data_IF_025324381454
#
_entry.id   IF_025324381454
#
_cell.length_a   1.000
_cell.length_b   1.000
_cell.length_c   1.000
_cell.angle_alpha   90.00
_cell.angle_beta   90.00
_cell.angle_gamma   90.00
#
_symmetry.space_group_name_H-M   'P 1'
#
loop_
_entity.id
_entity.type
_entity.pdbx_description
1 polymer ?
#
# COMPACT_ATOMS: atom_id res chain seq x y z
N UNK A 1 6.45 -8.06 5.72
CA UNK A 1 6.65 -6.69 4.67
C UNK A 1 7.38 -6.32 5.04
N UNK A 2 7.98 -6.45 3.10
CA UNK A 2 9.80 -6.39 3.30
C UNK A 2 9.65 -5.31 2.24
N UNK A 3 10.57 -4.19 2.39
CA UNK A 3 10.76 -2.82 2.22
C UNK A 3 12.10 -2.78 1.69
N UNK A 4 12.44 -2.54 0.30
CA UNK A 4 13.55 -2.36 -0.54
C UNK A 4 13.86 -0.92 -0.98
N UNK A 5 15.00 -0.42 -0.56
CA UNK A 5 15.26 1.30 -1.17
C UNK A 5 14.17 1.96 -0.61
N UNK A 6 13.81 1.87 0.55
CA UNK A 6 13.00 2.87 1.38
C UNK A 6 14.45 3.90 2.69
N UNK A 7 15.46 3.53 1.90
CA UNK A 7 16.78 4.37 2.88
C UNK A 7 17.11 5.81 2.72
N UNK A 8 16.69 5.94 1.35
CA UNK A 8 16.71 7.06 0.24
C UNK A 8 16.15 8.18 1.13
N UNK A 9 16.79 9.06 1.75
CA UNK A 9 16.56 10.56 2.94
C UNK A 9 15.86 9.84 4.22
N UNK A 10 16.41 8.76 4.91
CA UNK A 10 15.92 8.47 6.28
C UNK A 10 14.70 8.31 6.70
N UNK A 11 13.87 8.39 5.42
CA UNK A 11 12.67 7.95 5.73
C UNK A 11 11.72 6.67 6.10
N UNK A 12 12.99 5.97 6.12
CA UNK A 12 12.15 4.43 5.95
C UNK A 12 11.34 3.99 6.82
N UNK A 13 11.10 4.50 8.06
CA UNK A 13 10.20 4.35 9.45
C UNK A 13 9.02 5.03 9.08
N UNK A 14 9.16 6.27 8.70
CA UNK A 14 7.79 7.25 8.48
C UNK A 14 7.22 6.24 7.29
N UNK A 15 8.07 5.97 5.95
CA UNK A 15 7.22 5.28 5.05
C UNK A 15 6.38 4.00 5.90
N UNK A 16 7.64 3.56 6.20
CA UNK A 16 6.64 1.90 6.72
C UNK A 16 4.98 1.84 7.66
N UNK A 17 4.99 3.45 8.50
CA UNK A 17 4.28 3.64 9.40
C UNK A 17 2.71 4.15 8.65
N UNK A 18 3.26 4.63 7.47
CA UNK A 18 2.10 5.50 6.57
C UNK A 18 1.90 4.18 5.58
N UNK A 19 2.55 3.44 5.28
CA UNK A 19 2.22 2.02 4.70
C UNK A 19 1.32 1.10 5.46
N UNK A 20 1.53 1.00 6.42
CA UNK A 20 0.50 0.11 7.71
C UNK A 20 -0.95 1.01 7.46
N UNK A 21 -0.31 2.22 7.57
CA UNK A 21 -2.37 3.01 7.67
C UNK A 21 -2.91 2.75 6.90
N UNK A 22 -2.64 3.03 5.77
CA UNK A 22 -3.00 2.79 4.14
C UNK A 22 -3.43 1.01 4.38
N UNK A 23 -2.90 0.36 4.24
CA UNK A 23 -3.46 -0.67 4.43
C UNK A 23 -4.44 -1.19 5.09
N UNK A 24 -4.46 -0.65 6.34
CA UNK A 24 -5.37 -0.74 7.69
C UNK A 24 -6.76 -0.65 6.98
N UNK A 25 -6.36 1.31 6.51
CA UNK A 25 -7.69 1.77 5.72
C UNK A 25 -8.51 0.97 4.66
N UNK A 26 -7.50 -0.11 3.94
CA UNK A 26 -7.82 -0.86 2.90
C UNK A 26 -8.95 -2.16 3.06
N UNK A 27 -8.40 -2.50 4.88
CA UNK A 27 -8.83 -3.45 5.09
C UNK A 27 -10.41 -2.93 5.99
N UNK A 28 -10.19 -1.88 6.74
CA UNK A 28 -11.60 -1.47 6.95
C UNK A 28 -12.88 -1.11 5.94
N UNK A 29 -12.14 -0.58 4.69
CA UNK A 29 -13.16 -0.02 3.73
C UNK A 29 -13.16 -0.97 3.01
N UNK A 30 -13.21 -2.05 2.57
CA UNK A 30 -13.53 -3.04 1.27
C UNK A 30 -14.79 -4.01 1.95
N UNK A 31 -15.73 -3.69 1.99
CA UNK A 31 -17.20 -4.47 2.51
C UNK A 31 -17.46 -5.40 1.67
N UNK A 32 -16.73 -5.52 0.49
CA UNK A 32 -16.52 -6.81 -0.59
C UNK A 32 -15.33 -7.11 -0.85
N UNK A 33 -14.44 -8.31 -0.28
CA UNK A 33 -13.12 -8.83 -1.14
C UNK A 33 -13.64 -8.96 -2.65
N UNK A 34 -13.42 -7.96 -3.32
CA UNK A 34 -13.70 -8.43 -4.44
C UNK A 34 -12.33 -8.83 -5.21
N UNK A 35 -12.14 -9.41 -6.13
CA UNK A 35 -11.04 -9.95 -6.92
C UNK A 35 -10.87 -9.31 -7.77
N UNK A 36 -11.46 -8.17 -7.80
CA UNK A 36 -10.62 -7.40 -9.01
C UNK A 36 -9.44 -6.49 -8.39
N UNK A 37 -8.52 -5.84 -8.98
CA UNK A 37 -7.40 -5.06 -8.75
C UNK A 37 -8.14 -3.53 -8.62
N UNK A 38 -7.62 -3.20 -6.91
CA UNK A 38 -8.22 -1.72 -6.80
C UNK A 38 -7.07 -0.87 -6.57
N UNK A 39 -7.07 0.36 -6.50
CA UNK A 39 -5.80 1.27 -6.07
C UNK A 39 -6.11 2.16 -5.07
N UNK A 40 -5.60 2.14 -4.00
CA UNK A 40 -5.03 3.64 -2.90
C UNK A 40 -3.78 4.29 -3.22
N UNK A 41 -3.92 5.49 -2.68
CA UNK A 41 -2.68 6.13 -2.78
C UNK A 41 -2.54 6.67 -1.09
N UNK A 42 -1.37 6.45 -1.01
CA UNK A 42 -0.31 7.09 -0.08
C UNK A 42 -0.83 8.50 0.58
N UNK A 43 -1.37 8.80 1.40
CA UNK A 43 -1.17 10.57 1.97
C UNK A 43 0.12 11.03 1.74
N UNK A 44 0.80 10.85 2.30
CA UNK A 44 2.39 11.15 2.34
C UNK A 44 3.63 10.72 1.84
N UNK A 45 3.61 10.22 0.62
CA UNK A 45 4.51 9.71 -0.04
C UNK A 45 3.59 9.38 -1.68
N UNK A 46 4.43 9.69 -2.30
CA UNK A 46 4.20 9.70 -4.15
C UNK A 46 3.98 8.12 -4.23
N UNK A 47 2.48 7.35 -3.80
CA UNK A 47 3.03 5.98 -3.95
C UNK A 47 1.60 5.08 -4.20
N UNK A 48 1.09 4.72 -5.39
CA UNK A 48 0.50 3.60 -6.05
C UNK A 48 0.37 2.47 -5.27
N UNK A 49 -0.96 1.87 -4.04
CA UNK A 49 -0.82 0.51 -3.85
C UNK A 49 -1.96 0.40 -4.40
N UNK A 50 -1.45 -0.72 -5.28
CA UNK A 50 -2.54 -1.75 -6.31
C UNK A 50 -2.62 -3.13 -5.35
N UNK A 51 -4.02 -3.10 -5.20
CA UNK A 51 -4.20 -4.42 -4.31
C UNK A 51 -5.47 -5.18 -4.70
N UNK A 52 -4.94 -6.88 -4.54
CA UNK A 52 -6.46 -7.50 -4.46
C UNK A 52 -6.49 -8.40 -3.60
N UNK A 53 -7.74 -8.57 -3.40
CA UNK A 53 -8.13 -10.16 -2.41
C UNK A 53 -8.07 -10.70 -2.99
N UNK A 54 -7.06 -12.06 -2.96
CA UNK A 54 -6.84 -13.72 -3.29
C UNK A 54 -8.08 -14.06 -3.09
N UNK A 55 -8.61 -14.15 -1.41
CA UNK A 55 -10.02 -14.58 -1.13
C UNK A 55 -10.28 -14.03 0.30
N UNK A 56 -10.71 -14.33 1.36
CA UNK A 56 -11.28 -13.82 2.53
C UNK A 56 -10.09 -13.67 3.88
N UNK A 57 -9.19 -14.37 3.56
CA UNK A 57 -8.26 -14.38 4.39
C UNK A 57 -6.52 -13.14 3.87
N UNK A 58 -6.50 -13.56 2.18
CA UNK A 58 -5.30 -13.20 1.65
C UNK A 58 -5.41 -11.30 1.16
N UNK A 59 -4.81 -11.22 1.19
CA UNK A 59 -4.36 -9.02 0.21
C UNK A 59 -3.27 -9.73 -0.27
N UNK A 60 -3.53 -9.50 -1.99
CA UNK A 60 -1.96 -9.08 -2.37
C UNK A 60 -1.72 -7.18 -2.66
N UNK A 61 -0.57 -7.21 -2.15
CA UNK A 61 -0.57 -5.45 -2.15
C UNK A 61 0.82 -5.39 -3.21
N UNK A 62 0.69 -4.79 -4.38
CA UNK A 62 1.96 -3.68 -4.54
C UNK A 62 1.96 -2.65 -4.71
N UNK A 63 3.40 -1.89 -3.91
CA UNK A 63 3.22 -0.62 -3.45
C UNK A 63 3.99 -0.17 -4.42
N UNK A 64 4.02 0.64 -5.49
CA UNK A 64 5.00 1.69 -6.40
C UNK A 64 5.17 3.18 -6.23
N UNK A 65 6.02 3.42 -6.07
CA UNK A 65 6.69 4.81 -6.57
C UNK A 65 6.56 5.28 -7.41
N UNK A 66 5.32 6.13 -7.91
CA UNK A 66 5.25 7.07 -8.43
C UNK A 66 6.95 8.27 -9.09
N UNK A 67 7.75 8.02 -9.89
CA UNK A 67 8.52 9.07 -10.62
C UNK A 67 7.82 10.08 -10.60
N UNK A 68 8.08 11.51 -10.32
CA UNK A 68 7.36 12.75 -10.52
C UNK A 68 8.22 12.89 -11.87
N UNK A 69 7.51 12.37 -12.97
CA UNK A 69 8.05 12.80 -14.14
C UNK A 69 7.79 14.55 -14.55
#
# INVERSE_FOLDING_TARGET
MRVFNAEKENKGIDFLEDLKVSINEILETSTQKSSEIAVNKMENFPVLIHYIFENEENLFITAIFKELN
#
